data_IF_126036800818
#
_entry.id   IF_126036800818
#
_cell.length_a   1.000
_cell.length_b   1.000
_cell.length_c   1.000
_cell.angle_alpha   90.00
_cell.angle_beta   90.00
_cell.angle_gamma   90.00
#
_symmetry.space_group_name_H-M   'P 1'
#
loop_
_entity.id
_entity.type
_entity.pdbx_description
1 polymer ?
#
# COMPACT_ATOMS: atom_id res chain seq x y z
N UNK A 1 27.98 -46.67 9.36
CA UNK A 1 26.41 -46.18 9.29
C UNK A 1 26.11 -44.81 8.31
N UNK A 2 26.03 -45.47 7.06
CA UNK A 2 26.03 -44.40 5.90
C UNK A 2 24.97 -44.91 4.72
N UNK A 3 23.55 -44.81 4.68
CA UNK A 3 23.20 -45.26 3.86
C UNK A 3 21.92 -44.57 3.68
N UNK A 4 21.93 -42.66 4.07
CA UNK A 4 20.62 -42.28 4.29
C UNK A 4 20.79 -40.99 3.31
N UNK A 5 21.94 -40.76 2.85
CA UNK A 5 22.88 -39.64 1.94
C UNK A 5 22.13 -39.57 0.20
N UNK A 6 21.41 -41.02 -0.33
CA UNK A 6 21.30 -41.48 -1.33
C UNK A 6 20.09 -41.44 -1.73
N UNK A 7 19.08 -40.88 -0.94
CA UNK A 7 17.29 -41.13 -1.56
C UNK A 7 16.67 -39.78 -1.75
N UNK A 8 17.63 -38.20 -1.79
CA UNK A 8 17.15 -36.95 -2.37
C UNK A 8 17.68 -36.52 -3.64
N UNK A 9 18.10 -37.49 -4.62
CA UNK A 9 18.56 -37.15 -5.59
C UNK A 9 18.19 -37.74 -6.97
N UNK A 10 16.68 -38.15 -6.85
CA UNK A 10 15.71 -38.82 -8.13
C UNK A 10 14.29 -38.41 -7.86
N UNK A 11 13.97 -37.51 -7.50
CA UNK A 11 12.79 -36.73 -7.71
C UNK A 11 13.06 -35.45 -8.78
N UNK A 12 13.95 -35.62 -9.93
CA UNK A 12 14.26 -34.25 -10.78
C UNK A 12 14.02 -34.98 -11.79
N UNK A 13 13.45 -35.65 -12.41
CA UNK A 13 13.12 -36.28 -13.77
C UNK A 13 12.10 -36.79 -14.41
N UNK A 14 10.91 -36.43 -13.63
CA UNK A 14 9.28 -36.37 -14.28
C UNK A 14 8.33 -36.02 -13.54
N UNK A 15 7.75 -34.82 -14.46
CA UNK A 15 6.54 -34.63 -14.75
C UNK A 15 6.70 -32.81 -15.60
N UNK A 16 7.44 -33.49 -16.68
CA UNK A 16 7.16 -32.45 -17.47
C UNK A 16 6.54 -33.16 -19.04
N UNK A 17 5.51 -32.85 -18.50
CA UNK A 17 3.61 -32.62 -19.40
C UNK A 17 2.89 -32.16 -18.58
N UNK A 18 1.92 -31.14 -19.28
CA UNK A 18 0.80 -30.88 -19.22
C UNK A 18 0.34 -30.16 -17.91
N UNK A 19 0.39 -28.93 -17.99
CA UNK A 19 -0.33 -27.98 -17.30
C UNK A 19 -0.23 -26.40 -17.67
N UNK A 20 -0.93 -25.63 -18.50
CA UNK A 20 -1.34 -24.33 -18.78
C UNK A 20 0.05 -22.80 -18.42
N UNK A 21 0.35 -22.29 -18.94
CA UNK A 21 1.23 -21.28 -19.21
C UNK A 21 0.75 -20.14 -18.00
N UNK A 22 -0.93 -19.92 -17.64
CA UNK A 22 -1.10 -19.02 -17.19
C UNK A 22 -0.83 -19.00 -15.61
N UNK A 23 -0.11 -20.42 -14.88
CA UNK A 23 0.26 -20.59 -13.89
C UNK A 23 1.65 -20.01 -13.22
N UNK A 24 2.60 -20.21 -13.34
CA UNK A 24 3.88 -19.64 -13.55
C UNK A 24 4.04 -18.37 -13.17
N UNK A 25 3.37 -17.30 -14.28
CA UNK A 25 3.43 -15.77 -13.65
C UNK A 25 2.81 -15.57 -12.33
N UNK A 26 2.11 -16.16 -11.33
CA UNK A 26 1.11 -16.41 -10.27
C UNK A 26 2.33 -16.30 -9.13
N UNK A 27 3.11 -17.38 -9.15
CA UNK A 27 3.68 -17.53 -8.61
C UNK A 27 4.88 -16.82 -8.10
N UNK A 28 5.65 -16.50 -9.72
CA UNK A 28 6.78 -15.94 -9.45
C UNK A 28 6.81 -13.90 -9.06
N UNK A 29 5.34 -13.45 -8.85
CA UNK A 29 5.18 -12.40 -8.94
C UNK A 29 4.52 -12.38 -7.14
N UNK A 30 4.68 -13.83 -6.88
CA UNK A 30 4.03 -14.18 -5.30
C UNK A 30 6.24 -14.21 -4.47
N UNK A 31 6.66 -14.73 -5.09
CA UNK A 31 8.67 -14.60 -4.67
C UNK A 31 9.22 -13.44 -4.30
N UNK A 32 8.66 -12.49 -5.71
CA UNK A 32 9.61 -10.80 -4.93
C UNK A 32 9.20 -10.29 -4.25
N UNK A 33 7.78 -10.67 -3.60
CA UNK A 33 7.53 -10.18 -2.34
C UNK A 33 7.86 -10.63 -1.19
N UNK A 34 8.79 -11.21 -0.88
CA UNK A 34 9.14 -12.01 0.09
C UNK A 34 10.45 -11.24 0.37
N UNK A 35 11.75 -11.09 -0.94
CA UNK A 35 13.26 -11.24 -0.91
C UNK A 35 13.44 -9.72 -0.53
N UNK A 36 12.31 -9.15 0.06
CA UNK A 36 12.78 -7.89 1.45
C UNK A 36 12.41 -7.73 2.63
N UNK A 37 12.58 -8.61 3.17
CA UNK A 37 12.90 -9.58 4.42
C UNK A 37 13.87 -9.62 5.00
N UNK A 38 14.74 -9.73 4.55
CA UNK A 38 16.35 -10.05 5.17
C UNK A 38 17.42 -9.06 5.08
N UNK A 39 16.69 -8.18 6.00
CA UNK A 39 18.16 -7.20 6.61
C UNK A 39 17.86 -5.91 6.90
N UNK A 40 16.37 -5.35 7.36
CA UNK A 40 16.11 -4.18 7.70
C UNK A 40 15.54 -4.59 8.85
N UNK A 41 15.31 -3.10 9.95
CA UNK A 41 15.00 -3.08 11.38
C UNK A 41 13.40 -3.46 11.16
N UNK A 42 12.43 -4.38 11.53
CA UNK A 42 11.27 -4.35 11.35
C UNK A 42 10.76 -2.84 11.73
N UNK A 43 10.44 -2.21 10.77
CA UNK A 43 9.88 -0.68 11.16
C UNK A 43 8.38 -0.26 10.19
N UNK A 44 7.19 -0.28 10.90
CA UNK A 44 5.65 0.32 10.12
C UNK A 44 6.08 0.92 8.85
N UNK A 45 5.99 0.31 7.80
CA UNK A 45 5.94 0.88 6.57
C UNK A 45 4.68 1.91 6.41
N UNK A 46 5.34 3.39 6.23
CA UNK A 46 3.93 4.54 5.97
C UNK A 46 3.46 4.08 4.47
N UNK A 47 2.07 4.27 4.98
CA UNK A 47 0.75 4.29 3.89
C UNK A 47 1.41 4.93 3.39
N UNK A 48 1.51 4.79 1.74
CA UNK A 48 2.17 6.27 0.64
C UNK A 48 0.49 6.86 -0.18
N UNK A 49 -0.46 5.86 0.41
CA UNK A 49 -1.73 6.81 -0.54
C UNK A 49 -2.36 7.46 0.38
N UNK A 50 -1.85 7.18 1.96
CA UNK A 50 -2.50 8.28 2.83
C UNK A 50 -1.64 9.36 2.89
N UNK A 51 0.20 9.20 3.26
CA UNK A 51 0.69 10.04 2.61
C UNK A 51 0.78 11.21 1.38
N UNK A 52 0.18 10.76 0.61
CA UNK A 52 -0.18 11.87 -0.87
C UNK A 52 -1.25 13.01 -0.16
N UNK A 53 -2.37 12.06 0.23
CA UNK A 53 -3.41 12.91 0.53
C UNK A 53 -3.44 13.65 1.93
N UNK A 54 -2.38 13.11 3.09
CA UNK A 54 -2.62 14.03 4.07
C UNK A 54 -1.28 14.82 4.57
N UNK A 55 -1.73 15.81 4.90
CA UNK A 55 -0.55 16.61 5.35
C UNK A 55 -0.95 17.34 6.59
N UNK A 56 0.60 17.18 7.66
CA UNK A 56 0.48 17.48 9.33
C UNK A 56 1.37 19.16 8.80
N UNK A 57 0.15 20.29 9.71
CA UNK A 57 0.65 21.46 9.92
C UNK A 57 1.80 21.67 10.67
N UNK A 58 2.51 22.82 10.86
CA UNK A 58 3.54 23.00 11.76
C UNK A 58 3.55 22.84 13.16
N UNK A 59 1.76 23.45 13.53
CA UNK A 59 0.80 23.07 14.57
C UNK A 59 0.90 21.55 15.20
N UNK A 60 1.19 21.02 13.88
CA UNK A 60 0.60 19.49 14.45
C UNK A 60 -0.67 18.53 13.80
N UNK A 61 -1.30 19.48 13.46
CA UNK A 61 -2.75 19.71 13.04
C UNK A 61 -2.67 18.72 11.57
N UNK A 62 -3.68 17.88 11.40
CA UNK A 62 -3.67 17.01 9.87
C UNK A 62 -4.84 17.95 9.10
N UNK A 63 -3.92 18.02 8.01
CA UNK A 63 -5.17 18.62 7.22
C UNK A 63 -5.08 17.93 5.58
N UNK A 64 -6.23 18.11 4.76
CA UNK A 64 -6.78 17.63 3.18
C UNK A 64 -7.61 18.13 2.87
N UNK A 65 -7.06 17.87 1.56
CA UNK A 65 -8.55 18.31 0.23
C UNK A 65 -9.88 18.16 0.59
N UNK A 66 -10.70 18.92 -0.44
CA UNK A 66 -12.05 18.50 -0.24
C UNK A 66 -12.76 18.24 -1.32
N UNK A 67 -12.90 16.75 -1.20
CA UNK A 67 -13.76 16.29 -2.41
C UNK A 67 -14.61 17.01 -3.28
N UNK A 68 -15.04 16.77 -4.61
CA UNK A 68 -15.87 17.09 -5.20
C UNK A 68 -15.49 18.77 -6.03
N UNK A 69 -14.49 19.05 -6.15
CA UNK A 69 -13.39 20.54 -6.77
C UNK A 69 -13.30 20.48 -7.91
N UNK A 70 -12.94 19.14 -8.76
CA UNK A 70 -12.15 18.63 -10.12
C UNK A 70 -12.78 18.66 -11.18
N UNK A 71 -14.03 17.85 -11.32
CA UNK A 71 -14.98 17.99 -12.52
C UNK A 71 -15.76 18.91 -11.81
N UNK A 72 -17.03 18.96 -12.92
CA UNK A 72 -18.65 19.59 -12.87
C UNK A 72 -18.25 20.60 -11.73
N UNK A 73 -17.51 21.56 -12.56
CA UNK A 73 -17.59 22.97 -12.00
C UNK A 73 -17.96 23.82 -12.74
N UNK A 74 -18.51 24.01 -13.45
CA UNK A 74 -19.27 25.33 -14.43
C UNK A 74 -20.38 25.24 -13.67
N UNK A 75 -21.25 24.45 -13.02
CA UNK A 75 -22.79 24.50 -12.31
C UNK A 75 -23.01 24.75 -11.30
N UNK A 76 -21.72 24.69 -10.56
CA UNK A 76 -21.28 25.13 -9.24
C UNK A 76 -20.95 26.31 -9.14
N UNK A 77 -21.89 27.39 -8.16
CA UNK A 77 -21.95 28.40 -7.72
C UNK A 77 -20.34 28.69 -7.23
N UNK A 78 -19.87 30.05 -7.82
CA UNK A 78 -18.66 30.44 -7.28
C UNK A 78 -18.17 30.59 -5.78
N UNK A 79 -18.98 30.94 -4.87
CA UNK A 79 -19.13 30.63 -3.43
C UNK A 79 -18.68 29.02 -2.88
N UNK A 80 -19.32 28.21 -3.90
CA UNK A 80 -19.40 26.92 -3.41
C UNK A 80 -18.00 26.16 -3.76
N UNK A 81 -17.81 27.01 -5.08
CA UNK A 81 -16.28 26.43 -5.68
C UNK A 81 -14.98 27.34 -4.58
N UNK A 82 -14.88 28.08 -4.56
CA UNK A 82 -14.17 28.95 -3.20
C UNK A 82 -14.01 27.63 -2.16
N UNK A 83 -15.04 27.33 -1.42
CA UNK A 83 -15.57 26.66 -0.07
C UNK A 83 -14.66 24.98 -0.60
N UNK A 84 -14.81 24.74 -1.96
CA UNK A 84 -13.92 23.36 -2.15
C UNK A 84 -12.64 23.46 -2.43
N UNK A 85 -11.67 24.33 -2.86
CA UNK A 85 -10.72 24.91 -3.50
C UNK A 85 -10.10 24.76 -1.75
N UNK A 86 -10.54 25.05 -0.65
CA UNK A 86 -9.76 24.88 0.93
C UNK A 86 -9.43 23.96 0.95
N UNK A 87 -7.95 23.60 1.69
CA UNK A 87 -8.03 22.74 2.67
C UNK A 87 -8.52 22.64 4.02
N UNK A 88 -8.85 21.70 4.62
CA UNK A 88 -9.55 21.41 5.49
C UNK A 88 -8.87 20.75 6.37
N UNK A 89 -8.98 21.10 8.21
CA UNK A 89 -8.61 19.99 9.25
C UNK A 89 -9.36 19.05 9.52
N UNK A 90 -9.05 18.10 9.98
CA UNK A 90 -9.95 16.46 10.25
C UNK A 90 -10.24 17.02 11.52
N UNK A 91 -11.86 17.23 11.49
CA UNK A 91 -12.43 17.97 12.98
C UNK A 91 -12.77 16.59 14.21
N UNK A 92 -12.41 15.71 13.55
CA UNK A 92 -13.30 14.51 14.50
C UNK A 92 -11.55 14.15 15.17
N UNK A 93 -11.82 13.88 16.41
CA UNK A 93 -10.55 13.33 17.13
C UNK A 93 -10.18 12.27 17.30
N UNK A 94 -11.41 10.91 16.89
CA UNK A 94 -11.11 9.52 16.16
C UNK A 94 -10.64 9.11 15.12
N UNK A 95 -11.25 10.12 14.01
CA UNK A 95 -10.65 9.68 12.92
C UNK A 95 -8.98 10.26 12.81
N UNK A 96 -8.96 11.76 13.50
CA UNK A 96 -7.42 12.17 13.12
C UNK A 96 -6.60 11.02 14.09
N UNK A 97 -6.56 10.19 15.14
CA UNK A 97 -5.87 9.68 15.20
C UNK A 97 -5.60 8.17 14.86
N UNK A 98 -6.36 7.88 14.21
CA UNK A 98 -6.48 7.25 13.13
C UNK A 98 -5.39 7.06 11.76
N UNK A 99 -6.00 8.72 11.31
CA UNK A 99 -4.77 9.13 10.04
C UNK A 99 -3.68 9.18 10.82
N UNK A 100 -3.49 9.97 11.77
CA UNK A 100 -1.92 9.55 12.55
C UNK A 100 -1.40 8.62 12.31
N UNK A 101 -1.52 7.02 12.62
CA UNK A 101 -1.61 5.50 12.54
C UNK A 101 -0.71 5.54 11.06
N UNK A 102 -1.26 5.97 10.06
CA UNK A 102 -1.43 5.51 8.66
C UNK A 102 0.18 6.77 8.33
N UNK A 103 0.31 7.89 8.84
CA UNK A 103 1.48 8.30 7.83
C UNK A 103 2.83 8.56 9.06
N UNK A 104 2.31 8.56 10.36
CA UNK A 104 3.48 8.44 10.95
C UNK A 104 4.30 6.96 10.94
N UNK A 105 6.01 7.26 10.90
CA UNK A 105 6.86 6.22 11.06
C UNK A 105 7.47 6.09 12.62
#
# INVERSE_FOLDING_TARGET
MNSLISKTFSLCSQIASTSSTFTIRRLAVRQLNLCNSMGTKALIKTNKSAAKRLRVRGSGSIVRNKGGGSHNTGYKKRGRSNRLGQSTGIKEPAIEKRMRRLICK
#
